data_IF_943876261374
#
_entry.id   IF_943876261374
#
_cell.length_a   1.000
_cell.length_b   1.000
_cell.length_c   1.000
_cell.angle_alpha   90.00
_cell.angle_beta   90.00
_cell.angle_gamma   90.00
#
_symmetry.space_group_name_H-M   'P 1'
#
loop_
_entity.id
_entity.type
_entity.pdbx_description
1 polymer ?
#
# COMPACT_ATOMS: atom_id res chain seq x y z
N UNK A 1 14.26 23.92 -25.83
CA UNK A 1 14.43 21.99 -26.27
C UNK A 1 13.55 21.79 -25.39
N UNK A 2 12.99 20.37 -26.07
CA UNK A 2 11.76 19.57 -25.35
C UNK A 2 12.09 18.39 -24.98
N UNK A 3 12.65 18.62 -23.64
CA UNK A 3 12.95 16.97 -23.02
C UNK A 3 12.03 15.80 -22.87
N UNK A 4 10.72 15.92 -23.91
CA UNK A 4 10.00 14.58 -23.40
C UNK A 4 10.34 13.90 -24.89
N UNK A 5 10.01 12.37 -24.92
CA UNK A 5 9.78 11.90 -25.68
C UNK A 5 8.00 12.44 -26.36
N UNK A 6 7.38 12.28 -25.87
CA UNK A 6 5.91 12.60 -26.50
C UNK A 6 5.62 14.17 -25.97
N UNK A 7 5.77 14.97 -27.43
CA UNK A 7 5.26 16.17 -27.70
C UNK A 7 3.65 16.45 -27.44
N UNK A 8 2.58 16.43 -27.88
CA UNK A 8 1.13 16.95 -28.09
C UNK A 8 0.69 15.27 -27.12
N UNK A 9 -0.12 16.18 -26.23
CA UNK A 9 -1.35 15.05 -25.51
C UNK A 9 -2.41 15.42 -25.58
N UNK A 10 -3.75 14.03 -25.53
CA UNK A 10 -4.71 14.41 -25.22
C UNK A 10 -5.02 15.23 -24.07
N UNK A 11 -6.12 16.41 -24.64
CA UNK A 11 -6.50 16.51 -23.24
C UNK A 11 -7.82 16.17 -22.29
N UNK A 12 -8.18 14.80 -22.81
CA UNK A 12 -8.84 13.59 -22.13
C UNK A 12 -8.15 13.49 -20.24
N UNK A 13 -7.17 13.38 -20.42
CA UNK A 13 -6.55 13.09 -18.83
C UNK A 13 -6.97 14.56 -18.17
N UNK A 14 -6.53 15.54 -18.24
CA UNK A 14 -7.18 16.60 -17.75
C UNK A 14 -8.94 16.92 -17.31
N UNK A 15 -9.08 16.38 -18.50
CA UNK A 15 -10.78 16.28 -18.51
C UNK A 15 -11.04 15.76 -17.46
N UNK A 16 -10.91 14.38 -17.54
CA UNK A 16 -11.20 13.40 -16.72
C UNK A 16 -10.37 13.47 -14.84
N UNK A 17 -9.86 14.49 -15.05
CA UNK A 17 -9.01 15.10 -13.47
C UNK A 17 -10.26 15.59 -13.00
N UNK A 18 -10.25 17.19 -13.76
CA UNK A 18 -11.28 17.70 -13.53
C UNK A 18 -12.60 17.36 -13.00
N UNK A 19 -13.08 16.12 -13.86
CA UNK A 19 -14.31 15.51 -13.29
C UNK A 19 -14.33 14.83 -12.76
N UNK A 20 -13.89 13.88 -12.03
CA UNK A 20 -13.65 13.13 -11.25
C UNK A 20 -13.21 13.91 -9.49
N UNK A 21 -12.91 15.53 -9.76
CA UNK A 21 -12.57 16.30 -8.77
C UNK A 21 -13.89 16.94 -8.03
N UNK A 22 -14.04 17.33 -9.14
CA UNK A 22 -15.73 18.07 -9.36
C UNK A 22 -16.74 16.83 -8.92
N UNK A 23 -16.73 15.56 -9.09
CA UNK A 23 -17.79 14.66 -8.24
C UNK A 23 -17.93 14.17 -7.37
N UNK A 24 -16.09 14.32 -6.13
CA UNK A 24 -15.81 13.52 -5.22
C UNK A 24 -16.00 15.13 -4.49
N UNK A 25 -15.44 16.52 -4.93
CA UNK A 25 -15.11 17.09 -3.73
C UNK A 25 -14.37 16.95 -2.80
N UNK A 26 -14.42 17.70 -1.24
CA UNK A 26 -13.91 17.63 -0.64
C UNK A 26 -14.19 16.62 0.21
N UNK A 27 -15.46 16.71 0.82
CA UNK A 27 -15.74 15.40 1.44
C UNK A 27 -15.56 14.22 1.05
N UNK A 28 -15.93 14.26 -0.59
CA UNK A 28 -15.73 12.52 -1.06
C UNK A 28 -13.99 12.30 -0.76
N UNK A 29 -12.96 13.33 -1.05
CA UNK A 29 -11.87 12.63 -0.95
C UNK A 29 -11.03 12.78 0.39
N UNK A 30 -12.05 13.23 1.33
CA UNK A 30 -11.61 12.81 3.18
C UNK A 30 -12.40 11.98 3.32
N UNK A 31 -13.43 11.35 3.01
CA UNK A 31 -13.90 10.14 3.30
C UNK A 31 -13.11 9.23 2.21
N UNK A 32 -12.63 8.80 1.03
CA UNK A 32 -11.88 7.65 0.63
C UNK A 32 -10.06 8.24 1.30
N UNK A 33 -9.65 9.07 1.98
CA UNK A 33 -8.65 9.12 2.69
C UNK A 33 -8.24 8.83 3.81
N UNK A 34 -9.45 9.18 4.23
CA UNK A 34 -10.49 8.17 6.42
C UNK A 34 -10.25 6.98 5.97
N UNK A 35 -10.69 6.54 4.76
CA UNK A 35 -11.11 4.78 4.62
C UNK A 35 -9.66 4.23 4.27
N UNK A 36 -8.80 4.71 3.89
CA UNK A 36 -7.62 4.20 3.76
C UNK A 36 -6.70 4.21 4.66
N UNK A 37 -6.36 4.94 5.50
CA UNK A 37 -6.04 5.42 6.98
C UNK A 37 -6.33 4.59 8.14
N UNK A 38 -8.03 4.32 8.19
CA UNK A 38 -8.11 3.08 9.03
C UNK A 38 -8.07 1.81 8.50
N UNK A 39 -7.96 1.54 7.30
CA UNK A 39 -7.43 0.36 7.06
C UNK A 39 -5.69 0.02 6.64
N UNK A 40 -5.07 1.29 7.04
CA UNK A 40 -3.72 1.11 7.09
C UNK A 40 -3.54 1.19 8.83
N UNK A 41 -4.36 1.66 9.40
CA UNK A 41 -3.99 1.50 10.68
C UNK A 41 -4.37 0.07 11.78
N UNK A 42 -5.64 -0.75 10.75
CA UNK A 42 -5.91 -2.06 10.72
C UNK A 42 -4.78 -3.23 10.59
N UNK A 43 -4.32 -2.55 9.77
CA UNK A 43 -2.92 -3.36 9.14
C UNK A 43 -1.53 -3.14 9.72
N UNK A 44 -1.46 -2.44 10.29
CA UNK A 44 -0.36 -1.88 11.09
C UNK A 44 -0.66 -2.90 12.55
N UNK A 45 -1.55 -2.65 12.82
CA UNK A 45 -1.68 -3.41 14.41
C UNK A 45 -1.86 -4.35 14.33
N UNK A 46 -2.63 -5.21 12.75
CA UNK A 46 -2.82 -6.62 12.79
C UNK A 46 -1.07 -7.10 13.20
N UNK A 47 0.04 -6.59 12.17
CA UNK A 47 1.26 -6.63 11.85
C UNK A 47 2.15 -6.60 13.43
N UNK A 48 1.81 -5.79 14.39
CA UNK A 48 2.30 -5.79 15.25
C UNK A 48 2.22 -7.38 16.63
N UNK A 49 0.38 -7.34 15.95
CA UNK A 49 -0.06 -8.60 16.79
C UNK A 49 0.83 -10.09 16.77
N UNK A 50 0.68 -10.00 15.26
CA UNK A 50 1.32 -11.19 14.91
C UNK A 50 2.95 -11.02 15.21
N UNK A 51 3.68 -10.33 15.53
CA UNK A 51 5.48 -10.11 16.23
C UNK A 51 6.03 -9.28 14.82
N UNK A 52 5.73 -8.61 14.01
CA UNK A 52 6.67 -8.33 12.86
C UNK A 52 6.50 -6.89 12.92
N UNK A 53 8.16 -6.78 12.86
CA UNK A 53 8.55 -5.01 13.09
C UNK A 53 7.60 -4.16 11.95
N UNK A 54 6.95 -3.29 12.60
CA UNK A 54 6.56 -2.08 11.82
C UNK A 54 7.73 -1.05 11.50
N UNK A 55 8.33 -0.56 10.63
CA UNK A 55 9.80 0.02 10.29
C UNK A 55 9.57 1.96 10.64
N UNK A 56 8.44 2.03 10.28
CA UNK A 56 8.16 3.12 10.44
C UNK A 56 6.78 3.45 11.14
N UNK A 57 6.43 4.67 11.39
CA UNK A 57 4.80 4.98 11.93
C UNK A 57 4.08 5.42 10.49
N UNK A 58 3.02 4.97 10.59
CA UNK A 58 2.43 5.14 9.23
C UNK A 58 2.30 6.85 9.11
N UNK A 59 2.05 7.61 8.88
CA UNK A 59 1.60 9.08 8.03
C UNK A 59 0.69 9.11 7.16
N UNK A 60 0.77 8.08 6.36
CA UNK A 60 0.48 8.21 4.56
C UNK A 60 -0.48 6.36 4.40
N UNK A 61 -1.17 6.22 3.35
CA UNK A 61 -1.33 4.90 3.06
C UNK A 61 -0.09 3.46 3.17
N UNK A 62 0.81 3.71 3.74
CA UNK A 62 2.26 2.89 3.07
C UNK A 62 2.50 2.62 4.91
N UNK A 63 2.57 0.85 4.58
CA UNK A 63 3.09 0.40 5.76
C UNK A 63 4.40 -0.30 5.48
N UNK A 64 5.83 -0.02 5.99
CA UNK A 64 6.80 -0.89 5.80
C UNK A 64 7.61 -1.94 7.41
N UNK A 65 7.33 -3.22 7.15
CA UNK A 65 7.58 -4.07 7.69
C UNK A 65 8.89 -5.09 7.46
N UNK A 66 9.26 -5.77 8.64
CA UNK A 66 10.01 -6.78 8.64
C UNK A 66 9.67 -7.55 9.46
N UNK A 67 9.89 -8.94 9.02
CA UNK A 67 10.23 -10.00 9.65
C UNK A 67 11.25 -10.01 10.96
N UNK A 68 11.65 -10.77 11.87
CA UNK A 68 12.58 -10.43 13.33
C UNK A 68 13.04 -11.43 12.45
N UNK A 69 13.36 -12.62 12.28
CA UNK A 69 14.25 -13.47 11.87
C UNK A 69 14.69 -13.94 10.69
N UNK A 70 13.33 -13.28 9.68
CA UNK A 70 14.15 -13.29 7.85
C UNK A 70 14.23 -11.86 7.18
N UNK A 71 14.85 -12.52 6.13
CA UNK A 71 14.96 -11.21 5.04
C UNK A 71 13.40 -10.90 4.49
N UNK A 72 14.12 -9.54 4.45
CA UNK A 72 12.95 -8.38 3.28
C UNK A 72 12.15 -9.62 1.82
N UNK A 73 13.43 -10.26 1.66
CA UNK A 73 13.85 -10.61 0.06
C UNK A 73 12.90 -12.07 0.08
N UNK A 74 13.70 -12.85 1.17
CA UNK A 74 13.25 -14.20 1.63
C UNK A 74 11.21 -14.00 1.76
N UNK A 75 11.25 -13.44 2.75
CA UNK A 75 9.35 -13.08 2.96
C UNK A 75 9.07 -12.54 1.44
N UNK A 76 9.27 -11.77 1.18
CA UNK A 76 8.72 -11.51 -0.40
C UNK A 76 8.54 -12.92 -1.29
N UNK A 77 9.37 -13.85 -1.47
CA UNK A 77 9.64 -14.78 -2.15
C UNK A 77 8.46 -15.92 -1.77
N UNK A 78 8.20 -16.02 -0.23
CA UNK A 78 7.52 -16.86 0.36
C UNK A 78 5.89 -16.31 0.45
N UNK A 79 5.67 -15.10 0.44
CA UNK A 79 4.37 -14.16 -0.04
C UNK A 79 4.09 -14.67 -1.68
N UNK A 80 5.24 -14.57 -2.23
CA UNK A 80 4.65 -14.70 -3.88
C UNK A 80 4.39 -15.95 -4.16
N UNK A 81 5.02 -17.21 -3.60
CA UNK A 81 4.43 -18.26 -3.65
C UNK A 81 2.59 -18.37 -3.38
N UNK A 82 2.40 -17.86 -1.91
CA UNK A 82 1.02 -17.71 -1.68
C UNK A 82 0.15 -16.40 -2.45
N UNK A 83 0.74 -16.54 -3.47
CA UNK A 83 0.29 -15.42 -4.63
C UNK A 83 -0.05 -13.84 -3.97
N UNK A 84 0.94 -13.54 -3.02
CA UNK A 84 0.84 -12.11 -2.72
C UNK A 84 2.30 -11.48 -3.53
N UNK A 85 2.05 -10.33 -4.91
CA UNK A 85 2.94 -9.44 -5.04
C UNK A 85 3.20 -8.02 -4.03
N UNK A 86 4.17 -8.12 -3.18
CA UNK A 86 4.63 -7.29 -2.42
C UNK A 86 6.01 -6.67 -3.16
N UNK A 87 6.34 -5.33 -2.32
CA UNK A 87 7.43 -4.84 -3.16
C UNK A 87 8.68 -4.62 -1.70
N UNK A 88 9.62 -4.95 -2.66
CA UNK A 88 10.90 -4.78 -1.35
C UNK A 88 11.37 -3.30 -1.56
N UNK A 89 11.34 -2.57 -0.50
CA UNK A 89 11.62 -1.14 0.02
C UNK A 89 13.83 -1.24 -0.18
N UNK A 90 14.35 -0.55 -0.60
CA UNK A 90 15.91 -0.63 -0.65
C UNK A 90 16.35 0.57 0.45
N UNK A 91 15.99 1.60 1.08
CA UNK A 91 16.44 2.26 2.31
C UNK A 91 14.83 3.06 3.04
N UNK A 92 14.84 2.14 4.35
CA UNK A 92 15.42 0.74 4.84
C UNK A 92 14.35 -0.27 3.82
N UNK A 93 15.76 -1.32 4.31
CA UNK A 93 15.31 -2.42 3.66
C UNK A 93 14.03 -3.18 4.34
N UNK A 94 13.08 -2.91 3.33
CA UNK A 94 11.46 -3.99 3.79
C UNK A 94 10.76 -4.36 3.28
N UNK A 95 9.49 -4.69 3.42
CA UNK A 95 8.49 -4.83 2.42
C UNK A 95 7.73 -3.79 2.81
N UNK A 96 7.31 -3.66 1.48
CA UNK A 96 5.95 -2.61 2.06
C UNK A 96 5.30 -2.40 1.06
N UNK A 97 4.01 -2.43 1.87
CA UNK A 97 2.80 -2.78 1.44
C UNK A 97 2.28 -1.02 1.52
N UNK A 98 1.44 -0.80 0.03
CA UNK A 98 0.49 0.25 -0.32
C UNK A 98 -0.86 0.04 -0.19
N UNK A 99 -1.41 0.63 0.11
CA UNK A 99 -3.12 0.18 0.36
C UNK A 99 -3.75 1.41 -0.43
N UNK A 100 -4.53 1.11 -1.03
CA UNK A 100 -5.02 1.68 -2.06
C UNK A 100 -6.51 1.45 -2.22
N UNK A 101 -7.38 1.92 -2.72
CA UNK A 101 -8.88 2.06 -2.45
C UNK A 101 -9.88 0.72 -2.66
N UNK A 102 -8.98 0.19 -3.68
CA UNK A 102 -9.53 -1.22 -3.91
C UNK A 102 -8.75 -2.18 -2.71
N UNK A 103 -8.53 -1.76 -2.18
CA UNK A 103 -7.73 -2.86 -1.00
C UNK A 103 -8.98 -2.77 -0.04
N UNK A 104 -9.38 -3.95 0.02
CA UNK A 104 -10.31 -4.31 1.30
C UNK A 104 -10.27 -4.83 2.81
N UNK A 105 -10.86 -4.42 3.61
CA UNK A 105 -10.39 -4.88 4.76
C UNK A 105 -10.46 -6.72 4.79
N UNK A 106 -10.93 -7.48 4.10
CA UNK A 106 -10.57 -8.92 3.82
C UNK A 106 -9.40 -9.28 3.49
N UNK A 107 -9.31 -8.17 2.36
CA UNK A 107 -8.10 -8.68 1.66
C UNK A 107 -6.66 -8.54 2.94
N UNK A 108 -6.58 -7.66 3.70
CA UNK A 108 -5.82 -7.18 4.75
C UNK A 108 -5.57 -8.28 5.21
N UNK A 109 -6.96 -8.96 6.08
CA UNK A 109 -7.21 -10.07 6.89
C UNK A 109 -6.45 -11.41 6.28
N UNK A 110 -6.87 -11.56 4.96
CA UNK A 110 -6.27 -12.72 4.33
C UNK A 110 -4.77 -12.58 4.57
N UNK A 111 -4.40 -11.39 4.15
CA UNK A 111 -2.42 -11.43 3.87
C UNK A 111 -2.07 -11.67 5.33
N UNK A 112 -2.57 -11.15 6.74
CA UNK A 112 -2.37 -11.24 8.32
C UNK A 112 -2.77 -12.69 8.25
N UNK A 113 -3.67 -13.13 8.36
CA UNK A 113 -3.60 -14.68 8.33
C UNK A 113 -2.47 -15.55 7.39
N UNK A 114 -2.10 -15.56 6.33
CA UNK A 114 -0.97 -15.82 5.82
C UNK A 114 0.30 -15.95 6.54
N UNK A 115 0.53 -14.36 6.65
CA UNK A 115 1.87 -13.80 7.82
C UNK A 115 2.15 -14.41 8.66
N UNK A 116 1.26 -14.67 9.26
CA UNK A 116 0.75 -15.38 10.84
C UNK A 116 1.37 -16.73 10.40
N UNK A 117 0.94 -17.43 9.21
CA UNK A 117 1.02 -18.89 9.09
C UNK A 117 3.01 -19.00 8.59
N UNK A 118 3.53 -17.80 8.34
CA UNK A 118 4.93 -17.79 8.42
C UNK A 118 5.75 -17.65 9.11
N UNK A 119 5.36 -16.65 10.11
CA UNK A 119 6.03 -16.21 11.39
C UNK A 119 6.35 -17.76 12.43
#
# INVERSE_FOLDING_TARGET
TQSTIVGTRSGAASAATYAIMKYLGNEGYEKLAGNLMDNTHYFKEGLEKIGYDVVVEPELNIVAFNHPDMEAHDLADKLEDLGWRVSVAKCPVAIRVVLMNHITKQHLTDLLDDLTEIY
#
